data_IF_505529615574
#
_entry.id   IF_505529615574
#
_cell.length_a   1.000
_cell.length_b   1.000
_cell.length_c   1.000
_cell.angle_alpha   90.00
_cell.angle_beta   90.00
_cell.angle_gamma   90.00
#
_symmetry.space_group_name_H-M   'P 1'
#
loop_
_entity.id
_entity.type
_entity.pdbx_description
1 polymer ?
#
# COMPACT_ATOMS: atom_id res chain seq x y z
N UNK A 1 13.99 19.44 -10.69
CA UNK A 1 12.92 19.16 -10.27
C UNK A 1 12.54 18.44 -8.94
N UNK A 2 11.25 18.96 -8.28
CA UNK A 2 11.03 18.46 -7.13
C UNK A 2 10.24 16.62 -7.21
N UNK A 3 11.11 15.96 -7.19
CA UNK A 3 11.46 14.64 -6.69
C UNK A 3 10.94 13.71 -5.92
N UNK A 4 9.78 14.89 -5.25
CA UNK A 4 9.40 13.87 -3.95
C UNK A 4 7.96 12.92 -3.92
N UNK A 5 8.03 11.64 -3.22
CA UNK A 5 7.68 10.51 -3.37
C UNK A 5 6.40 11.05 -1.75
N UNK A 6 5.40 10.66 -1.88
CA UNK A 6 4.80 10.56 -0.93
C UNK A 6 3.94 8.54 -0.56
N UNK A 7 4.18 7.85 -0.02
CA UNK A 7 3.73 6.76 0.34
C UNK A 7 2.50 6.81 0.99
N UNK A 8 1.74 6.83 0.72
CA UNK A 8 0.42 5.87 1.72
C UNK A 8 0.65 4.45 2.24
N UNK A 9 0.38 3.86 3.07
CA UNK A 9 0.40 2.45 3.02
C UNK A 9 0.59 2.03 4.50
N UNK A 10 0.53 0.63 4.93
CA UNK A 10 0.51 -0.40 6.14
C UNK A 10 2.13 -0.18 6.39
N UNK A 11 2.36 0.15 7.63
CA UNK A 11 3.70 -0.55 8.69
C UNK A 11 2.62 -1.45 9.40
N UNK A 12 3.49 -2.86 9.07
CA UNK A 12 2.93 -4.26 9.86
C UNK A 12 4.37 -4.53 10.11
N UNK A 13 3.36 -5.84 11.32
CA UNK A 13 4.10 -7.39 11.68
C UNK A 13 3.30 -8.16 11.01
N UNK A 14 4.16 -9.00 10.02
CA UNK A 14 3.68 -10.40 9.56
C UNK A 14 4.02 -11.70 9.94
N UNK A 15 3.27 -12.27 10.00
CA UNK A 15 4.39 -13.82 10.52
C UNK A 15 3.30 -14.42 9.29
N UNK A 16 4.65 -15.29 8.77
CA UNK A 16 4.82 -15.87 7.01
C UNK A 16 4.75 -17.46 7.44
N UNK A 17 3.96 -17.84 7.04
CA UNK A 17 4.36 -20.22 6.85
C UNK A 17 4.55 -20.00 5.31
N UNK A 18 5.42 -21.20 5.10
CA UNK A 18 6.13 -21.30 3.47
C UNK A 18 5.92 -22.41 3.40
N UNK A 19 6.34 -23.22 2.08
CA UNK A 19 7.20 -24.25 2.02
C UNK A 19 8.64 -24.43 2.39
N UNK A 20 9.20 -23.30 2.15
CA UNK A 20 10.67 -22.87 2.89
C UNK A 20 10.72 -22.22 4.28
N UNK A 21 9.73 -22.53 5.12
CA UNK A 21 9.99 -22.53 6.84
C UNK A 21 8.89 -21.30 7.19
N UNK A 22 9.26 -20.97 8.36
CA UNK A 22 8.62 -20.07 8.66
C UNK A 22 9.43 -18.25 9.53
N UNK A 23 8.55 -17.53 9.18
CA UNK A 23 9.24 -16.33 9.73
C UNK A 23 8.12 -15.80 10.55
N UNK A 24 7.91 -15.30 11.76
CA UNK A 24 7.32 -14.49 12.97
C UNK A 24 7.43 -13.26 13.71
N UNK A 25 6.58 -12.28 13.71
CA UNK A 25 6.32 -10.78 13.91
C UNK A 25 7.93 -10.27 13.13
N UNK A 26 7.87 -10.49 11.63
CA UNK A 26 9.01 -9.67 10.74
C UNK A 26 8.17 -8.09 10.22
N UNK A 27 9.18 -6.92 10.02
CA UNK A 27 8.34 -6.27 9.91
C UNK A 27 8.18 -6.69 8.27
N UNK A 28 6.65 -5.54 8.36
CA UNK A 28 5.78 -5.91 6.91
C UNK A 28 5.25 -4.70 6.52
N UNK A 29 4.09 -4.70 5.60
CA UNK A 29 3.36 -3.80 5.31
C UNK A 29 3.79 -3.07 4.05
N UNK A 30 2.88 -2.73 3.20
CA UNK A 30 3.49 -2.17 1.57
C UNK A 30 4.25 -0.80 1.67
N UNK A 31 3.71 -0.20 2.82
CA UNK A 31 4.15 1.25 2.47
C UNK A 31 6.00 1.33 2.76
N UNK A 32 5.98 0.42 4.43
CA UNK A 32 7.68 -0.19 4.36
C UNK A 32 8.28 -0.81 3.14
N UNK A 33 8.03 -2.05 2.11
CA UNK A 33 8.35 -2.08 1.12
C UNK A 33 8.60 -1.09 0.16
N UNK A 34 7.62 -0.64 -0.42
CA UNK A 34 7.63 0.73 -0.96
C UNK A 34 8.14 1.65 -0.78
N UNK A 35 8.69 2.15 0.48
CA UNK A 35 9.52 3.06 0.97
C UNK A 35 10.67 2.79 0.55
N UNK A 36 11.19 1.45 0.86
CA UNK A 36 12.34 0.92 1.01
C UNK A 36 13.26 0.85 -0.31
N UNK A 37 12.28 0.59 -1.23
CA UNK A 37 12.46 0.42 -2.92
C UNK A 37 13.03 1.94 -3.09
N UNK A 38 12.08 2.28 -2.88
CA UNK A 38 12.11 3.85 -3.25
C UNK A 38 13.45 4.52 -2.81
N UNK A 39 13.72 4.66 -1.86
CA UNK A 39 15.05 4.81 -1.41
C UNK A 39 16.12 4.29 -1.54
N UNK A 40 16.50 3.31 -3.12
CA UNK A 40 17.45 3.17 -3.60
C UNK A 40 17.55 3.89 -4.95
N UNK A 41 16.59 4.76 -5.28
CA UNK A 41 16.62 5.70 -5.95
C UNK A 41 16.95 7.19 -5.94
N UNK A 42 17.39 7.35 -5.04
CA UNK A 42 17.67 8.77 -4.07
C UNK A 42 16.40 9.63 -3.71
N UNK A 43 15.43 9.13 -4.21
CA UNK A 43 14.02 9.86 -4.07
C UNK A 43 13.54 10.50 -2.29
N UNK A 44 13.54 11.67 -2.34
CA UNK A 44 12.69 11.94 -1.08
C UNK A 44 11.85 11.44 -0.91
N UNK A 45 11.68 10.58 0.20
CA UNK A 45 10.19 9.80 0.28
C UNK A 45 9.59 9.86 1.28
N UNK A 46 8.37 10.28 1.57
CA UNK A 46 7.88 10.05 3.01
C UNK A 46 6.37 9.59 3.28
N UNK A 47 6.71 8.11 4.39
CA UNK A 47 5.61 7.14 4.54
C UNK A 47 4.52 7.98 5.38
N UNK A 48 3.71 7.88 4.65
CA UNK A 48 2.27 8.05 5.53
C UNK A 48 1.53 6.90 6.23
N UNK A 49 1.82 6.96 7.65
CA UNK A 49 0.84 5.51 8.01
C UNK A 49 0.92 5.69 9.77
N UNK A 50 0.29 4.70 10.11
CA UNK A 50 0.22 4.42 11.81
C UNK A 50 0.59 2.97 12.15
N UNK A 51 1.12 3.17 13.59
CA UNK A 51 2.14 2.05 14.28
C UNK A 51 1.45 2.35 15.52
N UNK A 52 1.16 0.98 16.49
CA UNK A 52 0.84 1.64 18.01
C UNK A 52 2.36 0.90 18.37
N UNK A 53 2.39 0.91 20.10
CA UNK A 53 3.19 0.92 21.04
C UNK A 53 3.87 0.02 20.90
N UNK A 54 4.03 -1.28 20.54
CA UNK A 54 4.45 -2.56 20.18
C UNK A 54 5.84 -2.17 18.90
N UNK A 55 5.45 -1.12 17.90
CA UNK A 55 6.49 -0.95 17.19
C UNK A 55 8.16 -0.41 17.20
N UNK A 56 8.85 -1.56 16.60
CA UNK A 56 10.40 -0.84 17.52
C UNK A 56 11.04 0.09 17.08
N UNK A 57 11.69 0.34 17.62
CA UNK A 57 12.41 1.63 17.51
C UNK A 57 13.65 1.82 16.36
N UNK A 58 14.19 0.17 16.68
CA UNK A 58 15.05 -0.24 15.57
C UNK A 58 14.65 0.20 14.34
N UNK A 59 13.08 0.00 14.04
CA UNK A 59 12.96 -0.35 12.33
C UNK A 59 12.29 1.90 12.17
N UNK A 60 12.19 2.35 13.25
CA UNK A 60 12.45 3.66 12.72
C UNK A 60 13.69 4.30 11.98
N UNK A 61 15.12 3.73 13.29
CA UNK A 61 15.88 4.10 12.91
C UNK A 61 16.78 3.73 11.38
N UNK A 62 16.16 2.62 11.02
CA UNK A 62 16.22 1.88 9.81
C UNK A 62 15.54 2.60 8.52
N UNK A 63 14.49 2.43 8.95
CA UNK A 63 13.58 3.98 7.79
C UNK A 63 14.32 5.39 8.11
N UNK A 64 15.12 5.53 8.57
CA UNK A 64 15.64 7.37 8.69
C UNK A 64 17.18 6.97 8.00
N UNK A 65 17.90 5.85 8.44
CA UNK A 65 19.45 5.78 8.07
C UNK A 65 18.99 5.45 6.57
N UNK A 66 17.69 4.37 5.96
CA UNK A 66 17.58 4.65 4.22
C UNK A 66 17.22 5.79 3.82
N UNK A 67 17.01 7.10 4.39
CA UNK A 67 16.45 8.13 4.10
C UNK A 67 15.16 8.57 3.68
N UNK A 68 14.18 7.45 4.42
CA UNK A 68 12.89 7.44 4.19
C UNK A 68 12.47 8.56 5.53
N UNK A 69 11.75 9.69 5.17
CA UNK A 69 10.98 10.64 6.20
C UNK A 69 9.58 10.11 6.64
N UNK A 70 10.13 9.42 8.05
CA UNK A 70 8.58 9.02 8.62
C UNK A 70 7.96 10.32 9.71
N UNK A 71 8.18 11.43 8.81
CA UNK A 71 6.95 12.72 9.90
C UNK A 71 5.59 12.58 9.51
N UNK A 72 5.45 11.35 8.66
CA UNK A 72 3.90 11.34 8.36
C UNK A 72 3.61 9.46 9.04
N UNK A 73 4.50 8.93 9.97
CA UNK A 73 3.97 7.81 10.45
C UNK A 73 3.23 8.03 11.94
N UNK A 74 2.10 7.79 12.32
CA UNK A 74 1.30 8.28 13.52
C UNK A 74 1.90 7.15 14.58
N UNK A 75 2.38 7.43 15.22
CA UNK A 75 1.96 6.56 16.85
C UNK A 75 0.99 6.89 17.98
N UNK A 76 0.30 5.24 18.13
CA UNK A 76 -0.56 5.46 18.99
C UNK A 76 -0.07 4.16 20.43
N UNK A 77 0.00 4.89 21.53
CA UNK A 77 0.58 4.64 22.73
C UNK A 77 -0.87 3.85 23.75
N UNK A 78 -0.72 2.60 23.65
CA UNK A 78 -1.09 1.55 24.50
C UNK A 78 -2.51 0.86 23.28
N UNK A 79 -1.62 1.25 22.00
CA UNK A 79 -2.33 0.44 20.65
C UNK A 79 -1.31 -0.89 20.33
N UNK A 80 -1.61 -1.72 19.77
CA UNK A 80 -0.88 -2.45 18.90
C UNK A 80 -0.67 -2.18 17.15
N UNK A 81 0.52 -1.95 16.64
CA UNK A 81 0.97 -2.20 15.19
C UNK A 81 -0.11 -3.42 14.88
N UNK A 82 -0.53 -3.13 13.63
CA UNK A 82 -1.47 -4.12 12.76
C UNK A 82 -0.54 -4.74 11.93
N UNK A 83 -1.32 -6.08 12.41
CA UNK A 83 -0.30 -7.58 12.31
C UNK A 83 -1.19 -8.31 11.27
N UNK A 84 -0.51 -9.19 10.27
CA UNK A 84 -0.87 -9.60 9.85
C UNK A 84 -0.11 -10.96 9.80
N UNK A 85 -0.99 -12.41 9.43
CA UNK A 85 -0.77 -14.07 9.44
C UNK A 85 -0.48 -14.68 8.29
N UNK A 86 -0.16 -15.35 7.40
CA UNK A 86 -0.72 -15.90 6.22
C UNK A 86 0.37 -16.89 5.70
N UNK A 87 0.13 -17.92 5.16
CA UNK A 87 0.91 -19.48 4.82
C UNK A 87 0.72 -19.16 3.35
N UNK A 88 1.56 -19.22 2.41
CA UNK A 88 2.00 -19.45 1.33
C UNK A 88 2.03 -20.81 0.97
N UNK A 89 1.02 -21.32 -0.17
CA UNK A 89 1.46 -22.20 -0.81
C UNK A 89 1.89 -22.79 -1.66
N UNK A 90 2.14 -24.41 -2.37
CA UNK A 90 3.56 -25.08 -2.67
C UNK A 90 4.26 -24.20 -3.93
N UNK A 91 3.43 -23.48 -4.67
CA UNK A 91 3.59 -22.61 -5.78
C UNK A 91 3.85 -21.17 -5.30
N UNK A 92 4.07 -20.86 -4.35
CA UNK A 92 4.84 -19.51 -3.55
C UNK A 92 3.75 -18.45 -4.00
N UNK A 93 3.04 -18.74 -4.83
CA UNK A 93 1.77 -16.91 -5.37
C UNK A 93 0.26 -17.28 -4.68
N UNK A 94 -0.17 -18.59 -4.08
CA UNK A 94 -1.48 -18.27 -3.43
C UNK A 94 -1.11 -18.46 -2.30
N UNK A 95 -1.94 -17.46 -1.34
CA UNK A 95 -1.55 -17.48 0.27
C UNK A 95 -2.84 -18.07 0.84
N UNK A 96 -2.98 -18.44 1.64
CA UNK A 96 -4.39 -18.22 2.90
C UNK A 96 -3.87 -17.48 4.16
N UNK A 97 -4.62 -16.50 4.64
CA UNK A 97 -4.44 -15.37 5.24
C UNK A 97 -5.38 -16.50 6.48
N UNK A 98 -4.37 -16.89 7.46
CA UNK A 98 -5.10 -17.23 8.84
C UNK A 98 -5.58 -16.30 9.79
N UNK A 99 -4.82 -15.40 9.90
CA UNK A 99 -4.90 -14.02 10.85
C UNK A 99 -4.71 -12.68 10.63
N UNK A 100 -5.74 -12.48 10.94
CA UNK A 100 -5.68 -10.40 10.82
C UNK A 100 -6.12 -8.98 11.92
N UNK A 101 -4.96 -8.81 12.78
CA UNK A 101 -5.80 -7.78 13.62
C UNK A 101 -5.20 -6.36 13.05
N UNK A 102 -6.38 -5.72 12.87
CA UNK A 102 -6.22 -4.45 12.59
C UNK A 102 -6.11 -3.35 13.27
N UNK A 103 -5.67 -3.60 14.87
CA UNK A 103 -5.47 -2.71 15.81
C UNK A 103 -5.73 -1.28 15.41
N UNK A 104 -4.65 -0.17 15.04
CA UNK A 104 -4.22 0.92 15.31
C UNK A 104 -4.92 1.35 13.92
N UNK A 105 -4.75 0.17 13.04
CA UNK A 105 -5.76 0.78 11.99
C UNK A 105 -7.01 1.60 11.50
N UNK A 106 -7.86 1.08 12.64
CA UNK A 106 -9.27 1.10 13.15
C UNK A 106 -9.14 2.44 12.99
N UNK A 107 -8.26 2.96 13.44
CA UNK A 107 -8.08 4.35 14.13
C UNK A 107 -7.34 5.56 12.87
N UNK A 108 -7.03 5.03 12.08
CA UNK A 108 -6.46 5.77 11.32
C UNK A 108 -6.40 6.83 10.68
N UNK A 109 -6.37 7.90 10.70
CA UNK A 109 -6.63 9.17 9.75
C UNK A 109 -5.38 9.78 9.45
N UNK A 110 -5.06 9.50 8.18
CA UNK A 110 -3.98 10.15 7.90
C UNK A 110 -3.76 11.62 7.43
N UNK A 111 -2.74 12.28 8.09
CA UNK A 111 -2.47 13.07 7.97
C UNK A 111 -1.13 13.71 6.78
N UNK A 112 -1.06 14.26 5.94
CA UNK A 112 0.24 14.48 5.16
C UNK A 112 0.59 15.68 5.68
N UNK A 113 2.09 15.70 6.21
CA UNK A 113 3.07 16.64 6.25
C UNK A 113 2.99 17.78 5.32
N UNK A 114 3.69 18.47 6.01
CA UNK A 114 3.04 19.86 5.11
C UNK A 114 4.62 20.08 4.02
N UNK A 115 4.88 20.07 4.44
CA UNK A 115 6.52 19.60 3.26
C UNK A 115 6.57 18.58 2.22
N UNK A 116 5.35 17.76 2.19
CA UNK A 116 5.26 16.57 1.04
C UNK A 116 4.03 17.12 0.77
N UNK A 117 3.04 17.80 0.81
CA UNK A 117 1.61 18.32 0.04
C UNK A 117 1.72 18.73 -1.06
N UNK A 118 3.40 18.77 -1.87
CA UNK A 118 3.53 19.21 -3.32
C UNK A 118 4.32 18.20 -3.81
N UNK A 119 4.46 17.15 -3.26
CA UNK A 119 5.00 15.92 -3.68
C UNK A 119 4.54 15.94 -5.17
N UNK A 120 5.09 15.60 -6.02
CA UNK A 120 5.40 15.19 -7.45
C UNK A 120 4.59 14.14 -7.55
N UNK A 121 5.16 12.80 -7.05
CA UNK A 121 4.67 11.46 -7.03
C UNK A 121 3.85 10.82 -5.96
N UNK A 122 2.50 10.57 -5.94
CA UNK A 122 1.82 9.84 -4.60
C UNK A 122 1.47 8.35 -5.05
N UNK A 123 2.21 7.50 -4.59
CA UNK A 123 1.85 5.73 -4.29
C UNK A 123 0.62 5.99 -2.89
N UNK A 124 -0.49 5.30 -3.47
CA UNK A 124 -1.63 4.96 -2.45
C UNK A 124 -1.38 3.51 -2.41
N UNK A 125 -0.79 2.87 -1.35
CA UNK A 125 -0.69 1.42 -0.89
C UNK A 125 -2.29 0.55 -0.71
N UNK A 126 -2.08 -0.49 -0.68
CA UNK A 126 -3.18 -1.10 -0.40
C UNK A 126 -3.22 -1.11 1.22
N UNK A 127 -4.95 0.14 1.10
CA UNK A 127 -5.51 0.23 2.15
C UNK A 127 -6.94 0.87 1.52
N UNK A 128 -7.67 1.01 2.97
CA UNK A 128 -9.25 1.52 2.78
C UNK A 128 -8.89 2.76 1.61
N UNK A 129 -9.92 2.14 0.71
CA UNK A 129 -10.15 3.80 -0.95
C UNK A 129 -10.71 5.24 0.04
N UNK A 130 -11.39 5.08 1.68
CA UNK A 130 -11.67 6.27 1.84
C UNK A 130 -10.05 7.09 2.32
N UNK A 131 -9.62 6.18 2.90
CA UNK A 131 -8.05 6.96 3.46
C UNK A 131 -7.29 7.42 2.33
N UNK A 132 -7.41 6.63 1.18
CA UNK A 132 -6.94 6.86 -0.38
C UNK A 132 -7.00 7.87 -0.80
N UNK A 133 -8.68 8.66 -0.70
CA UNK A 133 -8.91 9.70 -1.11
C UNK A 133 -8.79 10.61 -0.32
N UNK A 134 -9.18 10.33 0.85
CA UNK A 134 -8.53 11.67 1.87
C UNK A 134 -6.98 12.33 1.83
N UNK A 135 -5.81 11.11 1.66
CA UNK A 135 -4.77 11.50 1.00
C UNK A 135 -4.84 12.22 -0.29
N UNK A 136 -5.17 11.66 -1.15
CA UNK A 136 -5.20 12.03 -2.26
C UNK A 136 -6.22 13.63 -2.46
N UNK A 137 -6.97 13.80 -1.83
CA UNK A 137 -7.82 15.21 -1.43
C UNK A 137 -6.77 16.39 -0.71
N UNK A 138 -5.48 15.93 0.30
CA UNK A 138 -4.88 16.68 0.81
C UNK A 138 -3.65 17.32 -0.20
N UNK A 139 -3.13 16.11 -1.26
CA UNK A 139 -2.87 16.42 -2.16
C UNK A 139 -2.68 18.27 -2.98
N UNK A 140 -1.25 19.11 -2.97
CA UNK A 140 -1.57 20.09 -4.31
C UNK A 140 -0.94 19.68 -5.71
N UNK A 141 -2.01 19.31 -6.66
CA UNK A 141 -1.34 18.84 -8.01
C UNK A 141 -0.45 17.93 -8.34
N UNK A 142 -0.71 16.84 -7.92
CA UNK A 142 0.65 15.78 -7.89
C UNK A 142 0.30 15.28 -9.33
N UNK A 143 1.66 14.83 -9.96
CA UNK A 143 1.89 14.90 -11.39
C UNK A 143 1.11 13.69 -11.79
N UNK A 144 1.49 12.66 -10.55
CA UNK A 144 1.75 11.07 -11.33
C UNK A 144 0.88 10.49 -10.11
N UNK A 145 -0.07 10.10 -9.70
CA UNK A 145 -0.50 9.29 -8.93
C UNK A 145 -0.55 7.83 -9.23
N UNK A 146 -0.40 6.51 -8.51
CA UNK A 146 -0.09 5.44 -8.50
C UNK A 146 -1.36 4.87 -7.05
N UNK A 147 -1.97 4.09 -7.36
CA UNK A 147 -2.52 3.10 -6.67
C UNK A 147 -2.41 1.30 -6.71
N UNK A 148 -2.78 0.85 -5.42
CA UNK A 148 -2.90 -0.61 -5.01
C UNK A 148 -3.96 -0.95 -4.27
N UNK A 149 -4.28 -1.98 -4.48
CA UNK A 149 -5.92 -2.49 -4.08
C UNK A 149 -5.50 -3.96 -3.77
N UNK A 150 -6.70 -4.69 -3.17
CA UNK A 150 -6.73 -5.89 -2.48
C UNK A 150 -8.23 -5.97 -2.60
N UNK A 151 -8.44 -7.92 -3.12
CA UNK A 151 -9.73 -8.41 -2.58
C UNK A 151 -10.86 -7.85 -1.97
N UNK A 152 -10.07 -7.97 -0.50
CA UNK A 152 -11.16 -7.52 0.45
C UNK A 152 -11.88 -6.12 -0.22
N UNK A 153 -10.99 -4.87 -0.84
CA UNK A 153 -11.81 -3.85 -1.16
C UNK A 153 -12.53 -4.24 -2.27
N UNK A 154 -11.98 -5.16 -2.68
CA UNK A 154 -12.74 -5.02 -4.38
C UNK A 154 -14.72 -5.75 -4.00
N UNK A 155 -14.13 -6.48 -3.49
CA UNK A 155 -15.86 -6.84 -2.27
C UNK A 155 -16.40 -5.91 -1.75
N UNK A 156 -16.14 -5.16 -0.87
CA UNK A 156 -16.49 -4.66 0.44
C UNK A 156 -16.84 -3.62 0.31
N UNK A 157 -15.82 -2.72 -0.97
CA UNK A 157 -15.92 -1.09 -0.64
C UNK A 157 -15.71 -0.58 -2.45
N UNK A 158 -16.50 -1.23 -3.56
CA UNK A 158 -16.34 -1.25 -4.69
C UNK A 158 -17.00 0.26 -5.26
N UNK A 159 -17.87 0.78 -4.80
CA UNK A 159 -18.17 2.55 -4.51
C UNK A 159 -17.06 3.53 -4.73
N UNK A 160 -16.43 3.32 -3.36
CA UNK A 160 -15.71 4.05 -3.10
C UNK A 160 -14.11 3.64 -3.79
N UNK A 161 -13.89 2.24 -4.23
CA UNK A 161 -12.41 2.01 -4.94
C UNK A 161 -12.73 2.58 -6.71
N UNK A 162 -14.54 2.24 -7.28
CA UNK A 162 -14.21 3.00 -8.50
C UNK A 162 -13.95 4.68 -8.60
N UNK A 163 -14.30 5.35 -7.47
CA UNK A 163 -14.02 6.70 -7.17
C UNK A 163 -12.90 6.94 -7.07
N UNK A 164 -12.20 6.47 -6.24
CA UNK A 164 -10.25 6.46 -6.49
C UNK A 164 -9.46 5.86 -7.81
N UNK A 165 -10.04 4.82 -8.50
CA UNK A 165 -9.57 4.16 -9.95
C UNK A 165 -9.24 5.10 -10.68
N UNK A 166 -11.25 6.24 -10.71
CA UNK A 166 -11.19 7.06 -11.37
C UNK A 166 -9.98 8.66 -11.80
N UNK A 167 -9.62 8.71 -10.42
CA UNK A 167 -8.19 9.89 -10.16
C UNK A 167 -7.34 9.29 -10.07
N UNK A 168 -6.61 8.33 -10.42
CA UNK A 168 -5.48 8.03 -10.43
C UNK A 168 -4.64 7.85 -11.85
N UNK A 169 -3.28 8.04 -11.72
CA UNK A 169 -2.99 7.85 -13.35
C UNK A 169 -2.10 6.61 -13.58
N UNK A 170 -1.96 5.37 -12.57
CA UNK A 170 -1.54 4.44 -12.84
C UNK A 170 -2.38 3.54 -11.80
N UNK A 171 -3.21 2.27 -12.22
CA UNK A 171 -3.46 1.18 -11.21
C UNK A 171 -2.58 -0.14 -11.21
N UNK A 172 -1.95 -0.54 -10.33
CA UNK A 172 -1.35 -1.94 -9.82
C UNK A 172 -1.92 -2.82 -8.90
N UNK A 173 -2.24 -3.83 -10.01
CA UNK A 173 -2.75 -5.00 -9.73
C UNK A 173 -2.91 -5.89 -9.75
N UNK A 174 -2.82 -7.71 -9.28
CA UNK A 174 -2.54 -8.68 -9.63
C UNK A 174 -3.22 -9.43 -10.44
N UNK A 175 -3.24 -10.58 -11.19
CA UNK A 175 -4.13 -11.32 -12.08
C UNK A 175 -5.74 -11.37 -11.65
N UNK A 176 -5.72 -11.90 -10.05
CA UNK A 176 -6.92 -12.65 -9.61
C UNK A 176 -7.83 -11.02 -9.48
N UNK A 177 -7.14 -9.81 -8.53
CA UNK A 177 -7.94 -8.67 -8.64
C UNK A 177 -8.04 -7.83 -9.73
N UNK A 178 -7.49 -7.80 -11.35
CA UNK A 178 -7.75 -7.71 -12.05
C UNK A 178 -8.98 -8.08 -12.79
N UNK A 179 -9.23 -9.73 -12.63
CA UNK A 179 -9.94 -10.24 -13.00
C UNK A 179 -11.70 -10.12 -12.35
N UNK A 180 -11.45 -10.22 -10.95
CA UNK A 180 -12.93 -9.52 -10.22
C UNK A 180 -13.06 -7.90 -9.84
N UNK A 181 -11.93 -7.36 -10.35
CA UNK A 181 -12.44 -5.91 -10.93
C UNK A 181 -13.22 -5.59 -12.52
N UNK A 182 -12.96 -6.36 -13.13
CA UNK A 182 -13.40 -6.42 -14.61
C UNK A 182 -14.45 -7.31 -14.94
N UNK A 183 -14.46 -8.43 -14.06
CA UNK A 183 -15.56 -9.45 -14.39
C UNK A 183 -14.90 -9.87 -16.00
N UNK A 184 -13.60 -10.47 -15.91
CA UNK A 184 -12.91 -11.01 -17.36
C UNK A 184 -11.78 -11.81 -17.17
N UNK A 185 -11.94 -12.94 -17.59
CA UNK A 185 -10.85 -14.45 -17.95
C UNK A 185 -9.81 -13.38 -18.48
N UNK A 186 -9.92 -13.00 -19.53
CA UNK A 186 -9.10 -11.88 -19.93
C UNK A 186 -8.12 -10.82 -19.04
N UNK A 187 -6.81 -11.26 -19.72
CA UNK A 187 -5.83 -10.04 -18.64
C UNK A 187 -5.78 -8.95 -19.64
N UNK A 188 -5.81 -9.44 -20.74
CA UNK A 188 -5.73 -7.85 -22.06
C UNK A 188 -7.15 -7.44 -21.94
N UNK A 189 -8.20 -8.33 -22.10
CA UNK A 189 -9.44 -7.04 -21.73
C UNK A 189 -9.48 -6.59 -20.09
N UNK A 190 -8.62 -7.76 -19.28
CA UNK A 190 -9.42 -6.72 -17.73
C UNK A 190 -8.15 -5.51 -18.11
N UNK A 191 -7.12 -5.36 -18.81
CA UNK A 191 -6.39 -4.21 -18.94
C UNK A 191 -6.97 -2.52 -19.28
N UNK A 192 -7.85 -3.39 -20.61
CA UNK A 192 -8.91 -2.60 -21.07
C UNK A 192 -9.76 -1.34 -20.27
N UNK A 193 -10.42 -2.85 -19.53
CA UNK A 193 -11.42 -2.48 -18.66
C UNK A 193 -11.28 -1.51 -17.81
N UNK A 194 -9.79 -1.74 -17.17
CA UNK A 194 -9.10 -1.17 -16.09
C UNK A 194 -9.10 -0.05 -16.19
N UNK A 195 -8.48 0.01 -17.57
CA UNK A 195 -7.78 1.62 -18.67
C UNK A 195 -9.37 2.42 -18.75
N UNK A 196 -10.65 2.29 -19.17
CA UNK A 196 -11.82 2.48 -19.38
C UNK A 196 -11.93 3.29 -17.83
N UNK A 197 -12.05 2.49 -16.70
CA UNK A 197 -12.25 3.48 -15.60
C UNK A 197 -11.50 4.00 -15.20
N UNK A 198 -10.41 5.28 -15.82
CA UNK A 198 -9.76 6.22 -15.49
C UNK A 198 -8.20 6.21 -15.63
N UNK A 199 -7.27 4.98 -15.24
CA UNK A 199 -5.66 5.20 -14.85
C UNK A 199 -5.64 4.49 -16.64
N UNK A 200 -4.58 6.03 -16.88
CA UNK A 200 -4.09 6.23 -18.74
C UNK A 200 -2.97 4.24 -18.22
N UNK A 201 -2.19 4.31 -17.31
CA UNK A 201 -1.53 2.80 -17.06
C UNK A 201 -2.14 1.73 -16.09
N UNK A 202 -1.81 0.57 -16.71
CA UNK A 202 -2.32 -0.31 -16.03
C UNK A 202 -1.17 -1.75 -15.95
N UNK A 203 -0.70 -1.84 -14.96
CA UNK A 203 0.24 -2.95 -14.10
C UNK A 203 -0.74 -4.42 -13.93
N UNK A 204 -0.26 -5.30 -14.11
CA UNK A 204 -0.68 -6.71 -13.73
C UNK A 204 0.42 -7.44 -13.26
N UNK A 205 0.16 -7.81 -12.60
CA UNK A 205 1.41 -8.58 -11.52
C UNK A 205 1.43 -9.96 -12.01
N UNK A 206 1.99 -10.81 -12.09
CA UNK A 206 1.79 -12.13 -12.61
C UNK A 206 3.23 -12.93 -11.84
N UNK A 207 3.16 -12.88 -10.43
CA UNK A 207 3.82 -13.31 -9.70
C UNK A 207 5.42 -13.30 -9.68
N UNK A 208 6.26 -13.73 -10.54
CA UNK A 208 7.73 -13.68 -10.76
C UNK A 208 8.02 -12.62 -12.39
N UNK A 209 6.98 -12.55 -12.63
CA UNK A 209 7.15 -11.64 -14.13
C UNK A 209 6.19 -10.28 -14.19
#
# INVERSE_FOLDING_TARGET
MNNKLLVLGTIAYDSIESPSGTAKKILGGCATYIGLSASKFKTSCCLVSIVGEDFENSYFKMFESSGLDTSGVDFVPNEKTFFWSGRYLDNFNDRITIETQLNVLTKFKPVVPNKFLDASIVLLGNLDPNLQLDVLNQMKNPKFVIMDTMNFWIEGYRVKLDEIISKVDLISVNEEEARQLTDSMSLIESACKLQAMGPKNVIIKKGEH
#
